data_IF_724105769929
#
_entry.id   IF_724105769929
#
_cell.length_a   1.000
_cell.length_b   1.000
_cell.length_c   1.000
_cell.angle_alpha   90.00
_cell.angle_beta   90.00
_cell.angle_gamma   90.00
#
_symmetry.space_group_name_H-M   'P 1'
#
loop_
_entity.id
_entity.type
_entity.pdbx_description
1 polymer ?
#
# COMPACT_ATOMS: atom_id res chain seq x y z
N UNK A 1 -5.08 33.87 -18.52
CA UNK A 1 -4.28 32.95 -18.09
C UNK A 1 -5.86 31.56 -17.53
N UNK A 2 -5.89 30.67 -18.66
CA UNK A 2 -6.81 29.88 -17.65
C UNK A 2 -6.21 29.21 -17.04
N UNK A 3 -6.32 28.98 -15.47
CA UNK A 3 -5.92 27.93 -14.64
C UNK A 3 -5.13 26.40 -15.14
N UNK A 4 -4.10 26.45 -14.93
CA UNK A 4 -2.99 24.60 -14.96
C UNK A 4 -4.43 23.62 -14.60
N UNK A 5 -5.31 23.65 -13.67
CA UNK A 5 -6.18 23.34 -12.81
C UNK A 5 -7.28 22.95 -13.37
N UNK A 6 -7.70 23.85 -14.81
CA UNK A 6 -8.81 23.83 -15.31
C UNK A 6 -8.14 22.85 -16.39
N UNK A 7 -6.92 23.17 -17.19
CA UNK A 7 -6.85 22.35 -18.12
C UNK A 7 -6.72 20.79 -17.64
N UNK A 8 -6.74 20.76 -16.20
CA UNK A 8 -5.72 18.87 -15.95
C UNK A 8 -7.44 18.54 -15.68
N UNK A 9 -8.82 18.96 -15.71
CA UNK A 9 -10.12 18.55 -15.17
C UNK A 9 -10.27 18.66 -16.41
N UNK A 10 -10.59 18.91 -17.62
CA UNK A 10 -10.77 18.57 -19.10
C UNK A 10 -9.92 17.51 -19.53
N UNK A 11 -8.83 17.58 -19.12
CA UNK A 11 -7.76 16.52 -19.95
C UNK A 11 -8.03 15.19 -19.08
N UNK A 12 -8.55 14.97 -17.57
CA UNK A 12 -9.36 13.63 -17.04
C UNK A 12 -10.11 12.81 -17.63
N UNK A 13 -10.88 12.82 -18.22
CA UNK A 13 -11.72 11.65 -19.15
C UNK A 13 -11.12 11.38 -20.25
N UNK A 14 -9.66 11.94 -21.02
CA UNK A 14 -9.31 11.80 -22.25
C UNK A 14 -8.07 10.48 -21.19
N UNK A 15 -7.17 11.15 -20.46
CA UNK A 15 -6.21 10.39 -19.48
C UNK A 15 -7.30 8.71 -19.17
N UNK A 16 -7.94 9.09 -18.87
CA UNK A 16 -9.07 7.66 -18.77
C UNK A 16 -9.29 6.87 -19.41
N UNK A 17 -10.33 7.56 -20.65
CA UNK A 17 -10.21 7.19 -21.63
C UNK A 17 -8.62 6.73 -22.20
N UNK A 18 -7.72 7.19 -22.19
CA UNK A 18 -6.72 6.22 -23.13
C UNK A 18 -6.56 4.67 -21.85
N UNK A 19 -6.40 4.88 -20.82
CA UNK A 19 -6.23 3.74 -19.78
C UNK A 19 -7.49 2.69 -20.25
N UNK A 20 -8.76 3.30 -20.42
CA UNK A 20 -9.21 1.35 -21.19
C UNK A 20 -8.48 1.64 -22.39
N UNK A 21 -7.84 1.69 -22.78
CA UNK A 21 -6.69 1.52 -24.36
C UNK A 21 -5.26 0.25 -23.45
N UNK A 22 -5.05 0.43 -22.05
CA UNK A 22 -4.05 -0.34 -21.36
C UNK A 22 -4.97 -1.81 -20.72
N UNK A 23 -6.09 -1.92 -20.66
CA UNK A 23 -6.70 -2.65 -20.07
C UNK A 23 -5.99 -3.91 -19.31
N UNK A 24 -5.84 -3.35 -18.20
CA UNK A 24 -5.38 -4.45 -17.29
C UNK A 24 -6.28 -3.65 -15.99
N UNK A 25 -7.83 -3.54 -16.32
CA UNK A 25 -8.84 -3.33 -14.89
C UNK A 25 -9.72 -4.62 -14.75
N UNK A 26 -8.90 -5.63 -14.05
CA UNK A 26 -9.88 -6.61 -13.32
C UNK A 26 -10.84 -5.98 -12.48
N UNK A 27 -12.38 -6.57 -13.51
CA UNK A 27 -13.16 -6.12 -12.70
C UNK A 27 -13.42 -6.47 -10.89
N UNK A 28 -12.74 -8.15 -11.10
CA UNK A 28 -12.96 -8.40 -9.37
C UNK A 28 -11.61 -8.86 -9.05
N UNK A 29 -11.20 -9.60 -7.96
CA UNK A 29 -10.38 -9.56 -7.44
C UNK A 29 -9.83 -11.46 -8.20
N UNK A 30 -10.61 -12.37 -8.82
CA UNK A 30 -10.44 -13.44 -9.61
C UNK A 30 -9.75 -12.82 -11.33
N UNK A 31 -10.28 -11.96 -11.77
CA UNK A 31 -9.34 -11.04 -13.34
C UNK A 31 -8.61 -10.95 -12.12
N UNK A 32 -7.84 -10.27 -11.27
CA UNK A 32 -6.95 -9.68 -10.78
C UNK A 32 -5.77 -10.72 -10.57
N UNK A 33 -6.29 -11.57 -10.58
CA UNK A 33 -5.24 -12.99 -9.77
C UNK A 33 -4.59 -13.29 -11.26
N UNK A 34 -5.81 -13.60 -12.52
CA UNK A 34 -4.84 -13.55 -13.77
C UNK A 34 -4.14 -13.04 -14.14
N UNK A 35 -4.02 -11.57 -13.51
CA UNK A 35 -3.20 -10.56 -14.60
C UNK A 35 -1.86 -10.96 -13.61
N UNK A 36 -2.15 -10.89 -11.95
CA UNK A 36 -1.15 -10.77 -11.15
C UNK A 36 -0.08 -12.33 -11.47
N UNK A 37 -0.92 -13.36 -12.36
CA UNK A 37 0.07 -14.73 -12.46
C UNK A 37 0.71 -14.62 -14.15
N UNK A 38 0.35 -13.53 -14.73
CA UNK A 38 0.48 -13.26 -16.23
C UNK A 38 1.96 -12.22 -15.39
N UNK A 39 1.63 -11.31 -15.06
CA UNK A 39 2.61 -10.54 -14.26
C UNK A 39 4.24 -11.08 -13.51
N UNK A 40 3.37 -12.17 -12.61
CA UNK A 40 4.92 -13.08 -12.39
C UNK A 40 4.97 -13.92 -12.92
N UNK A 41 4.51 -14.85 -14.21
CA UNK A 41 5.21 -15.24 -15.12
C UNK A 41 6.67 -14.29 -15.86
N UNK A 42 6.63 -13.18 -15.94
CA UNK A 42 7.25 -11.98 -16.09
C UNK A 42 8.53 -11.77 -14.88
N UNK A 43 8.21 -12.48 -14.20
CA UNK A 43 9.29 -11.38 -12.71
C UNK A 43 8.74 -10.18 -12.72
N UNK A 44 7.52 -10.22 -13.25
CA UNK A 44 7.23 -8.66 -12.72
C UNK A 44 6.40 -8.57 -11.17
N UNK A 45 7.18 -8.02 -10.17
CA UNK A 45 6.48 -8.30 -8.62
C UNK A 45 5.00 -7.37 -8.70
N UNK A 46 3.92 -7.53 -8.12
CA UNK A 46 2.18 -7.28 -8.18
C UNK A 46 2.12 -7.33 -7.00
N UNK A 47 0.54 -6.75 -6.47
CA UNK A 47 -0.16 -6.65 -5.71
C UNK A 47 -1.55 -6.58 -5.83
N UNK A 48 -2.41 -7.06 -5.37
CA UNK A 48 -3.94 -7.40 -5.34
C UNK A 48 -4.75 -6.45 -3.96
N UNK A 49 -5.45 -5.86 -4.88
CA UNK A 49 -6.33 -4.97 -3.81
C UNK A 49 -7.67 -5.18 -4.57
N UNK A 50 -8.99 -4.84 -3.63
CA UNK A 50 -9.97 -4.60 -3.62
C UNK A 50 -10.64 -3.47 -4.11
N UNK A 51 -10.94 -2.78 -4.87
CA UNK A 51 -11.87 -1.49 -4.81
C UNK A 51 -13.06 -1.67 -4.34
N UNK A 52 -13.93 -1.75 -3.19
CA UNK A 52 -14.91 -2.20 -2.72
C UNK A 52 -15.78 -0.44 -3.06
N UNK A 53 -17.20 -0.99 -2.94
CA UNK A 53 -17.91 0.30 -3.26
C UNK A 53 -18.38 0.30 -1.66
N UNK A 54 -19.97 1.86 -1.50
CA UNK A 54 -20.22 1.41 -0.33
C UNK A 54 -21.31 0.75 -0.38
N UNK A 55 -21.62 -0.27 0.27
CA UNK A 55 -22.71 -1.19 0.39
C UNK A 55 -22.09 -2.53 0.25
N UNK A 56 -21.31 -2.50 -0.22
CA UNK A 56 -20.37 -4.30 -0.27
C UNK A 56 -20.29 -4.73 0.86
N UNK A 57 -20.51 -6.17 0.72
CA UNK A 57 -20.45 -7.18 1.89
C UNK A 57 -19.08 -7.30 2.74
N UNK A 58 -18.80 -7.22 4.16
CA UNK A 58 -17.09 -7.14 4.55
C UNK A 58 -16.91 -8.70 4.10
N UNK A 59 -17.95 -9.45 4.19
CA UNK A 59 -17.44 -10.88 4.86
C UNK A 59 -17.53 -11.78 3.09
N UNK A 60 -17.87 -10.89 2.20
CA UNK A 60 -17.92 -11.33 1.12
C UNK A 60 -16.09 -10.73 0.54
N UNK A 61 -16.28 -9.41 0.79
CA UNK A 61 -14.61 -8.86 0.63
C UNK A 61 -13.24 -9.90 1.45
N UNK A 62 -13.63 -10.37 2.48
CA UNK A 62 -13.12 -11.01 3.45
C UNK A 62 -12.64 -12.77 2.41
N UNK A 63 -13.73 -13.30 1.98
CA UNK A 63 -13.56 -14.46 1.33
C UNK A 63 -13.36 -14.53 -0.15
N UNK A 64 -13.38 -13.24 -1.14
CA UNK A 64 -12.12 -12.80 -2.14
C UNK A 64 -10.97 -12.99 -2.20
N UNK A 65 -10.44 -12.12 -0.96
CA UNK A 65 -9.18 -12.11 -0.14
C UNK A 65 -8.73 -13.45 -0.30
N UNK A 66 -9.16 -14.24 0.58
CA UNK A 66 -8.35 -15.28 1.24
C UNK A 66 -8.77 -16.41 -0.55
N UNK A 67 -9.62 -16.47 -1.07
CA UNK A 67 -9.60 -17.09 -2.78
C UNK A 67 -8.89 -16.86 -3.64
N UNK A 68 -8.44 -15.11 -3.47
CA UNK A 68 -6.71 -14.94 -4.15
C UNK A 68 -6.18 -15.47 -4.11
N UNK A 69 -5.48 -15.39 -2.06
CA UNK A 69 -4.28 -15.79 -1.94
C UNK A 69 -4.40 -17.50 -1.68
N UNK A 70 -5.61 -17.72 -2.13
CA UNK A 70 -5.28 -19.24 -2.24
C UNK A 70 -4.88 -19.51 -3.67
N UNK A 71 -5.72 -18.71 -4.63
CA UNK A 71 -5.18 -19.28 -5.83
C UNK A 71 -3.64 -18.89 -6.62
N UNK A 72 -3.46 -18.00 -5.62
CA UNK A 72 -1.48 -17.31 -5.66
C UNK A 72 -0.67 -18.25 -5.02
N UNK A 73 -1.06 -19.16 -4.15
CA UNK A 73 -0.38 -19.77 -2.78
C UNK A 73 1.27 -20.79 -3.58
N UNK A 74 1.25 -20.45 -4.96
CA UNK A 74 2.43 -21.07 -5.58
C UNK A 74 3.01 -20.29 -6.39
N UNK A 75 2.95 -19.35 -6.40
CA UNK A 75 3.71 -18.19 -7.13
C UNK A 75 4.94 -18.26 -6.45
N UNK A 76 6.62 -18.21 -6.60
CA UNK A 76 7.65 -18.83 -6.22
C UNK A 76 7.92 -17.51 -4.98
N UNK A 77 8.54 -17.94 -3.70
CA UNK A 77 9.21 -17.30 -3.09
C UNK A 77 9.84 -16.33 -3.17
N UNK A 78 9.85 -16.48 -4.41
CA UNK A 78 10.93 -15.12 -4.68
C UNK A 78 10.21 -13.91 -5.48
N UNK A 79 9.20 -14.12 -5.59
CA UNK A 79 7.86 -13.13 -6.20
C UNK A 79 7.65 -12.37 -5.30
N UNK A 80 8.37 -11.24 -5.08
CA UNK A 80 7.18 -9.64 -4.07
C UNK A 80 5.42 -9.66 -4.25
N UNK A 81 5.04 -10.63 -3.86
CA UNK A 81 3.52 -10.57 -4.02
C UNK A 81 3.05 -10.43 -2.59
N UNK A 82 1.88 -9.56 -2.99
CA UNK A 82 1.28 -8.92 -1.57
C UNK A 82 -0.03 -8.13 -1.68
N UNK A 83 -1.23 -8.80 -0.86
CA UNK A 83 -2.43 -8.37 -0.67
C UNK A 83 -2.57 -7.04 0.04
N UNK A 84 -2.72 -5.73 -0.57
CA UNK A 84 -3.24 -4.56 -0.25
C UNK A 84 -5.13 -4.30 0.20
N UNK A 85 -5.23 -4.23 1.41
CA UNK A 85 -6.29 -4.07 2.21
C UNK A 85 -6.46 -2.98 2.29
N UNK A 86 -7.72 -2.69 2.12
CA UNK A 86 -8.49 -1.63 2.80
C UNK A 86 -9.12 -1.61 3.82
N UNK A 87 -8.86 -0.92 5.11
CA UNK A 87 -9.50 -0.74 6.11
C UNK A 87 -10.51 -0.55 6.37
N UNK A 88 -11.48 0.56 5.63
CA UNK A 88 -12.69 0.97 5.56
C UNK A 88 -13.58 -0.15 5.08
N UNK A 89 -13.04 -1.15 4.21
CA UNK A 89 -13.90 -1.87 3.26
C UNK A 89 -14.01 -3.10 4.13
N UNK A 90 -13.46 -3.21 5.07
CA UNK A 90 -13.46 -4.27 6.34
C UNK A 90 -14.51 -3.50 7.43
N UNK A 91 -14.89 -2.33 7.54
CA UNK A 91 -15.44 -1.72 8.52
C UNK A 91 -14.60 -1.65 9.69
N UNK A 92 -13.31 -1.65 9.52
CA UNK A 92 -12.06 -1.84 10.47
C UNK A 92 -12.40 -3.18 11.42
N UNK A 93 -12.81 -4.07 10.83
CA UNK A 93 -13.53 -5.54 11.85
C UNK A 93 -11.83 -5.98 12.21
N UNK A 94 -11.36 -6.36 13.42
CA UNK A 94 -10.32 -6.69 13.79
C UNK A 94 -10.52 -8.38 13.24
N UNK A 95 -11.23 -9.25 13.31
CA UNK A 95 -12.14 -10.23 13.10
C UNK A 95 -11.34 -10.22 11.12
N UNK A 96 -11.88 -9.83 10.50
CA UNK A 96 -12.37 -9.70 9.33
C UNK A 96 -11.15 -9.50 8.24
N UNK A 97 -9.97 -8.52 9.34
CA UNK A 97 -8.29 -8.24 8.90
C UNK A 97 -7.75 -9.72 9.13
N UNK A 98 -7.99 -9.99 10.28
CA UNK A 98 -7.37 -11.67 11.23
C UNK A 98 -7.53 -12.78 10.01
N UNK A 99 -8.81 -13.05 9.42
CA UNK A 99 -8.81 -13.65 8.48
C UNK A 99 -8.06 -13.39 7.54
N UNK A 100 -7.89 -12.74 6.98
CA UNK A 100 -7.28 -12.58 5.65
C UNK A 100 -6.15 -12.56 6.09
N UNK A 101 -5.59 -12.05 7.04
CA UNK A 101 -3.80 -12.48 7.30
C UNK A 101 -3.69 -13.45 7.48
N UNK A 102 -4.42 -14.35 7.75
CA UNK A 102 -4.04 -15.93 8.43
C UNK A 102 -3.54 -16.44 6.96
N UNK A 103 -4.92 -16.48 6.10
CA UNK A 103 -4.74 -17.26 5.14
C UNK A 103 -3.29 -16.55 4.30
N UNK A 104 -3.46 -15.07 4.04
CA UNK A 104 -2.21 -14.54 3.36
C UNK A 104 -0.71 -15.44 3.81
N UNK A 105 -0.65 -15.52 5.02
CA UNK A 105 0.37 -15.73 5.50
C UNK A 105 0.96 -17.01 5.70
N UNK A 106 -0.24 -17.77 5.77
CA UNK A 106 -0.35 -19.48 5.57
C UNK A 106 0.37 -19.46 4.21
N UNK A 107 -0.01 -18.54 3.31
CA UNK A 107 0.25 -19.18 1.99
C UNK A 107 1.44 -17.81 1.11
N UNK A 108 2.12 -17.69 2.32
CA UNK A 108 3.77 -16.48 2.12
C UNK A 108 3.51 -15.37 1.82
N UNK A 109 2.32 -14.96 1.63
CA UNK A 109 2.19 -13.50 1.07
C UNK A 109 2.33 -12.36 2.14
N UNK A 110 2.58 -11.24 1.90
CA UNK A 110 2.78 -9.99 2.65
C UNK A 110 1.45 -9.51 2.54
N UNK A 111 0.89 -8.58 3.40
CA UNK A 111 -0.31 -7.96 4.07
C UNK A 111 0.42 -6.46 3.96
N UNK A 112 -0.47 -5.84 2.80
CA UNK A 112 -0.35 -4.22 2.90
C UNK A 112 -1.48 -3.61 3.21
N UNK A 113 -1.34 -2.42 4.48
CA UNK A 113 -2.39 -1.92 4.57
C UNK A 113 -2.63 -0.58 4.12
N UNK A 114 -3.57 0.13 3.04
CA UNK A 114 -3.46 1.34 2.30
C UNK A 114 -4.05 2.00 3.33
N UNK A 115 -3.43 3.55 2.89
CA UNK A 115 -3.91 4.85 3.40
C UNK A 115 -5.27 5.16 3.07
N UNK A 116 -6.16 5.86 3.52
CA UNK A 116 -7.48 6.06 3.43
C UNK A 116 -7.41 7.85 3.31
N UNK A 117 -8.74 8.47 4.22
CA UNK A 117 -8.64 9.72 4.29
C UNK A 117 -8.17 9.95 6.12
N UNK A 118 -7.62 11.02 6.07
CA UNK A 118 -6.76 11.43 6.91
C UNK A 118 -7.14 11.12 8.38
N UNK A 119 -8.50 11.07 8.47
CA UNK A 119 -8.96 11.09 9.80
C UNK A 119 -9.30 9.55 10.25
N UNK A 120 -8.84 8.49 9.20
CA UNK A 120 -9.06 7.03 9.22
C UNK A 120 -7.69 6.48 9.18
N UNK A 121 -6.33 7.43 9.41
CA UNK A 121 -4.89 6.93 9.70
C UNK A 121 -5.52 6.01 11.06
N UNK A 122 -5.53 6.57 12.42
CA UNK A 122 -5.29 6.20 13.10
C UNK A 122 -6.56 4.73 13.61
N UNK A 123 -7.31 4.78 12.73
CA UNK A 123 -7.98 3.40 13.03
C UNK A 123 -8.12 2.31 12.11
N UNK A 124 -6.87 2.99 11.18
CA UNK A 124 -6.32 1.96 10.37
C UNK A 124 -4.91 1.31 10.97
N UNK A 125 -4.54 2.43 11.99
CA UNK A 125 -2.77 1.46 12.73
C UNK A 125 -3.22 1.11 13.84
N UNK A 126 -4.49 0.92 14.31
CA UNK A 126 -5.04 -0.02 15.63
C UNK A 126 -4.98 -0.81 14.73
N UNK A 127 -5.91 -0.99 13.83
CA UNK A 127 -6.02 -2.55 13.21
C UNK A 127 -5.18 -3.02 12.76
N UNK A 128 -4.02 -2.33 11.95
CA UNK A 128 -2.96 -3.29 11.78
C UNK A 128 -1.94 -3.84 13.15
N UNK A 129 -1.98 -2.67 14.05
CA UNK A 129 -1.28 -3.42 15.63
C UNK A 129 -2.39 -4.38 15.98
N UNK A 130 -2.97 -4.55 16.16
CA UNK A 130 -3.93 -5.60 16.68
C UNK A 130 -3.93 -7.25 15.77
N UNK A 131 -3.55 -7.02 14.38
CA UNK A 131 -3.57 -7.83 13.73
C UNK A 131 -2.01 -8.76 13.75
N UNK A 132 -1.11 -7.65 13.90
CA UNK A 132 0.30 -7.95 14.25
C UNK A 132 0.43 -8.92 15.64
N UNK A 133 -0.50 -8.55 16.40
CA UNK A 133 -0.26 -8.92 18.38
C UNK A 133 -0.71 -10.31 18.24
N UNK A 134 -1.47 -10.54 17.00
CA UNK A 134 -2.49 -11.89 17.13
C UNK A 134 -1.67 -12.92 15.85
N UNK A 135 -0.72 -12.39 15.50
CA UNK A 135 0.42 -12.85 14.50
C UNK A 135 1.88 -12.99 15.07
N UNK A 136 2.27 -12.64 16.30
CA UNK A 136 3.62 -12.40 16.61
C UNK A 136 4.45 -13.47 16.75
N UNK A 137 4.23 -14.51 16.37
CA UNK A 137 5.09 -16.12 16.24
C UNK A 137 5.51 -16.14 14.65
N UNK A 138 4.85 -15.30 13.86
CA UNK A 138 5.08 -15.10 12.63
C UNK A 138 7.13 -14.36 12.47
N UNK A 139 6.79 -13.36 13.63
CA UNK A 139 7.92 -12.26 12.88
C UNK A 139 9.59 -12.84 12.71
N UNK A 140 10.17 -14.03 12.91
CA UNK A 140 11.48 -14.41 12.97
C UNK A 140 12.21 -14.76 11.66
N UNK A 141 12.27 -13.88 10.51
CA UNK A 141 12.97 -13.77 9.66
C UNK A 141 13.53 -12.90 9.19
N UNK A 142 14.90 -12.55 9.48
CA UNK A 142 15.71 -11.33 9.14
C UNK A 142 15.72 -10.93 7.56
N UNK A 143 15.11 -9.20 7.21
CA UNK A 143 14.87 -9.67 5.74
C UNK A 143 13.66 -9.40 4.88
N UNK A 144 12.48 -10.49 5.64
CA UNK A 144 11.64 -10.46 5.00
C UNK A 144 10.01 -9.53 6.08
N UNK A 145 9.78 -8.64 5.31
CA UNK A 145 8.61 -8.06 6.15
C UNK A 145 7.00 -8.73 5.29
N UNK A 146 6.02 -9.06 6.48
CA UNK A 146 4.79 -9.31 6.23
C UNK A 146 3.81 -8.43 6.51
N UNK A 147 4.04 -7.39 6.82
CA UNK A 147 3.08 -6.17 7.20
C UNK A 147 3.36 -4.79 6.52
N UNK A 148 3.23 -4.00 5.84
CA UNK A 148 3.04 -2.88 5.16
C UNK A 148 2.43 -1.90 5.41
N UNK A 149 2.53 -0.55 5.60
CA UNK A 149 1.55 0.62 5.74
C UNK A 149 2.07 1.23 4.99
N UNK A 150 1.01 1.99 4.38
CA UNK A 150 0.93 3.35 3.54
C UNK A 150 1.18 4.55 4.16
N UNK A 151 2.18 5.81 3.98
CA UNK A 151 2.26 6.71 4.53
C UNK A 151 2.32 7.93 3.39
N UNK A 152 1.23 8.52 3.71
CA UNK A 152 1.24 9.52 2.30
C UNK A 152 2.13 10.91 3.09
N UNK A 153 2.51 11.53 2.14
CA UNK A 153 4.01 12.40 2.40
C UNK A 153 3.21 13.68 2.31
N UNK A 154 1.82 14.12 1.88
CA UNK A 154 1.62 15.15 2.64
C UNK A 154 1.05 15.67 3.74
N UNK A 155 0.55 14.65 4.60
CA UNK A 155 0.62 14.87 5.75
C UNK A 155 1.76 14.81 6.89
N UNK A 156 1.61 16.32 7.94
CA UNK A 156 2.66 16.46 8.50
C UNK A 156 2.94 15.13 9.90
N UNK A 157 1.55 14.98 10.15
CA UNK A 157 1.48 13.64 11.16
C UNK A 157 2.62 12.04 10.69
N UNK A 158 2.93 11.90 8.89
CA UNK A 158 3.24 10.90 8.95
C UNK A 158 4.59 10.44 8.83
N UNK A 159 5.77 12.13 9.67
CA UNK A 159 6.66 11.57 10.27
C UNK A 159 7.01 10.73 11.39
N UNK A 160 6.08 11.16 12.44
CA UNK A 160 5.55 10.42 13.34
C UNK A 160 5.01 8.84 13.22
N UNK A 161 4.24 8.81 12.00
CA UNK A 161 4.20 7.11 11.87
C UNK A 161 5.11 6.63 11.18
N UNK A 162 5.71 6.99 10.56
CA UNK A 162 7.19 6.43 9.91
C UNK A 162 8.11 6.40 10.97
N UNK A 163 7.92 6.86 12.28
CA UNK A 163 9.12 6.14 13.64
C UNK A 163 7.69 5.29 13.69
N UNK A 164 7.11 4.86 14.38
CA UNK A 164 5.52 3.77 14.35
C UNK A 164 6.19 2.51 14.01
N UNK A 165 6.28 2.87 12.22
CA UNK A 165 6.78 1.76 11.35
C UNK A 165 8.01 1.69 11.50
N UNK A 166 8.94 2.27 12.04
CA UNK A 166 10.42 1.54 12.33
C UNK A 166 10.79 1.15 13.68
N UNK A 167 10.11 1.69 14.37
CA UNK A 167 9.55 0.85 15.58
C UNK A 167 9.17 -0.51 15.74
N UNK A 168 7.98 -0.89 14.86
CA UNK A 168 7.21 -1.88 14.63
C UNK A 168 7.91 -2.89 13.51
N UNK A 169 9.05 -2.74 12.93
CA UNK A 169 9.28 -3.78 12.13
C UNK A 169 8.38 -3.71 10.48
N UNK A 170 7.47 -2.94 10.25
CA UNK A 170 6.33 -2.32 9.36
C UNK A 170 7.29 -1.83 7.78
N UNK A 171 6.81 -2.55 6.73
CA UNK A 171 7.42 -1.74 5.65
C UNK A 171 6.53 -0.58 5.77
N UNK A 172 7.50 0.81 5.02
CA UNK A 172 6.67 1.78 4.30
C UNK A 172 6.75 1.41 3.06
N UNK A 173 5.29 2.15 2.82
CA UNK A 173 4.93 2.32 1.12
C UNK A 173 4.69 3.98 1.18
N UNK A 174 5.57 4.96 0.20
CA UNK A 174 5.38 6.17 0.50
C UNK A 174 5.10 6.51 -0.47
N UNK A 175 3.74 7.40 -0.49
CA UNK A 175 3.01 7.92 -1.97
C UNK A 175 3.12 9.25 -1.12
N UNK A 176 2.39 10.06 -2.27
CA UNK A 176 2.34 11.47 -2.24
C UNK A 176 0.67 11.89 -1.31
N UNK A 177 0.03 11.24 -1.15
CA UNK A 177 -1.40 11.20 -0.46
C UNK A 177 -2.56 12.00 -1.58
N UNK A 178 -3.55 11.07 -1.89
CA UNK A 178 -4.76 11.60 -2.79
C UNK A 178 -5.54 12.26 -1.36
N UNK A 179 -6.00 12.23 -0.43
CA UNK A 179 -6.85 13.36 0.33
C UNK A 179 -6.28 13.82 1.40
N UNK A 180 -6.88 15.37 1.50
CA UNK A 180 -6.45 16.35 1.87
C UNK A 180 -6.11 15.91 3.40
N UNK A 181 -5.37 16.30 3.91
CA UNK A 181 -5.49 16.55 5.78
C UNK A 181 -7.43 17.29 6.41
N UNK A 182 -7.47 17.05 7.37
CA UNK A 182 -9.03 17.82 7.97
C UNK A 182 -8.40 19.99 7.78
N UNK A 183 -6.82 20.13 8.25
CA UNK A 183 -7.05 21.39 8.51
C UNK A 183 -5.61 21.19 7.20
N UNK A 184 -5.74 22.55 6.53
CA UNK A 184 -4.53 22.78 5.75
C UNK A 184 -3.29 22.75 6.53
N UNK A 185 -3.14 23.26 7.36
CA UNK A 185 -2.12 23.24 8.76
C UNK A 185 -1.66 22.17 9.09
N UNK A 186 -1.92 21.00 9.01
CA UNK A 186 -1.76 19.67 9.07
C UNK A 186 -0.94 19.35 7.70
N UNK A 187 -0.77 19.71 6.86
CA UNK A 187 -0.50 19.10 5.39
C UNK A 187 1.02 19.78 4.79
N UNK A 188 1.76 19.59 4.57
CA UNK A 188 3.42 19.59 3.62
C UNK A 188 3.03 19.69 2.05
N UNK A 189 4.11 20.30 1.50
CA UNK A 189 4.31 20.22 -0.14
C UNK A 189 4.53 18.70 -0.12
N UNK A 190 3.64 18.16 -0.87
CA UNK A 190 3.74 16.65 -0.57
C UNK A 190 5.21 16.01 -1.64
N UNK A 191 5.97 16.62 -2.30
CA UNK A 191 7.18 15.97 -2.77
C UNK A 191 8.49 16.44 -1.47
N UNK A 192 8.51 17.39 -0.98
CA UNK A 192 8.93 17.52 0.54
C UNK A 192 8.69 16.24 1.53
N UNK A 193 7.49 16.63 1.55
CA UNK A 193 7.65 15.31 2.80
C UNK A 193 7.84 13.98 2.22
N UNK A 194 7.61 13.53 1.07
CA UNK A 194 8.20 12.62 0.27
C UNK A 194 9.64 11.99 0.43
N UNK A 195 10.42 12.98 0.74
CA UNK A 195 11.93 12.97 0.79
C UNK A 195 12.39 13.23 2.38
N UNK A 196 11.42 13.73 3.03
CA UNK A 196 11.72 13.98 4.80
C UNK A 196 11.40 13.03 5.25
N UNK A 197 10.50 11.66 4.68
CA UNK A 197 9.81 10.28 5.05
C UNK A 197 11.01 9.52 4.50
N UNK A 198 11.73 9.29 3.43
CA UNK A 198 12.60 8.85 2.84
C UNK A 198 13.77 8.87 3.76
N UNK A 199 14.19 10.35 4.25
CA UNK A 199 15.68 10.44 5.08
C UNK A 199 15.13 9.99 6.64
N UNK A 200 13.94 9.78 6.97
CA UNK A 200 13.71 9.39 8.38
C UNK A 200 13.68 8.11 8.06
N UNK A 201 13.15 7.17 7.47
CA UNK A 201 13.16 5.56 7.35
C UNK A 201 14.27 5.08 6.84
N UNK A 202 15.52 5.21 6.20
CA UNK A 202 16.63 5.05 5.21
C UNK A 202 17.40 4.74 6.84
N UNK A 203 17.47 3.11 6.34
CA UNK A 203 18.26 2.54 7.58
C UNK A 203 17.65 1.96 9.02
N UNK A 204 16.29 2.48 8.82
CA UNK A 204 15.82 1.77 9.94
C UNK A 204 14.70 0.92 9.77
N UNK A 205 14.15 0.82 8.38
CA UNK A 205 13.13 0.22 7.81
C UNK A 205 13.96 -1.27 7.25
N UNK A 206 14.01 -2.53 6.86
CA UNK A 206 14.72 -3.20 5.52
C UNK A 206 14.39 -2.72 3.81
N UNK A 207 12.93 -2.13 3.97
CA UNK A 207 12.67 -1.56 2.62
C UNK A 207 11.58 -0.52 2.87
N UNK A 208 11.61 0.11 1.85
CA UNK A 208 10.92 1.28 1.57
C UNK A 208 9.95 1.21 0.17
N UNK A 209 8.95 1.41 -0.28
CA UNK A 209 8.29 1.31 -1.37
C UNK A 209 8.11 2.45 -1.92
N UNK A 210 8.75 3.27 -3.42
CA UNK A 210 8.54 4.45 -3.41
C UNK A 210 7.64 4.21 -4.70
N UNK A 211 6.00 4.76 -4.27
CA UNK A 211 5.17 4.83 -5.03
C UNK A 211 4.47 5.95 -5.50
N UNK A 212 5.29 6.48 -6.71
CA UNK A 212 5.03 7.66 -7.30
C UNK A 212 5.39 7.57 -8.46
N UNK A 213 4.42 8.18 -9.91
CA UNK A 213 5.01 8.39 -11.51
C UNK A 213 5.73 9.43 -11.60
N UNK A 214 6.24 10.48 -10.64
CA UNK A 214 7.29 11.49 -10.91
C UNK A 214 8.74 11.31 -11.02
N UNK A 215 9.23 10.87 -12.14
CA UNK A 215 10.25 10.26 -12.31
C UNK A 215 11.23 10.70 -11.55
N UNK A 216 11.66 12.31 -11.47
CA UNK A 216 12.35 13.36 -10.59
C UNK A 216 12.38 12.58 -9.27
N UNK A 217 11.40 12.68 -8.54
CA UNK A 217 11.32 12.63 -7.44
C UNK A 217 11.59 11.06 -7.06
N UNK A 218 11.29 10.00 -7.77
CA UNK A 218 11.58 9.09 -7.73
C UNK A 218 13.15 8.22 -7.66
N UNK A 219 13.68 8.92 -8.57
CA UNK A 219 15.27 9.07 -8.66
C UNK A 219 15.76 9.68 -7.32
N UNK A 220 15.41 10.80 -7.15
CA UNK A 220 16.28 11.42 -5.51
C UNK A 220 15.25 10.58 -4.51
N UNK A 221 14.84 9.79 -4.01
CA UNK A 221 14.54 8.78 -3.07
C UNK A 221 15.53 7.92 -3.24
N UNK A 222 15.95 7.41 -5.09
CA UNK A 222 16.24 6.17 -4.53
C UNK A 222 18.43 6.55 -4.20
N UNK A 223 18.46 7.84 -4.85
CA UNK A 223 19.72 8.55 -4.37
C UNK A 223 19.97 8.52 -3.16
N UNK A 224 18.81 8.86 -2.34
CA UNK A 224 18.97 9.51 -0.83
C UNK A 224 19.24 7.95 -0.22
N UNK A 225 18.50 6.79 -0.73
CA UNK A 225 18.52 5.56 0.43
C UNK A 225 19.86 4.45 -0.44
N UNK A 226 20.57 5.01 -1.20
CA UNK A 226 21.95 4.64 -1.62
C UNK A 226 22.98 4.12 -0.41
N UNK A 227 23.26 2.83 -0.68
CA UNK A 227 24.22 2.43 0.99
C UNK A 227 23.97 2.95 2.43
N UNK A 228 22.68 3.11 2.38
CA UNK A 228 22.12 3.41 4.41
C UNK A 228 21.44 2.60 4.68
N UNK A 229 21.56 1.25 4.04
CA UNK A 229 21.18 0.07 4.72
C UNK A 229 19.30 -0.28 4.78
N UNK A 230 18.78 0.12 3.69
CA UNK A 230 17.05 0.00 3.39
C UNK A 230 17.41 -0.17 1.62
N UNK A 231 16.88 -1.28 1.61
CA UNK A 231 15.95 -1.25 -0.14
C UNK A 231 15.19 -0.59 -0.50
N UNK A 232 14.90 0.07 -1.55
CA UNK A 232 14.04 0.41 -2.81
C UNK A 232 13.53 -0.24 -3.71
#
# INVERSE_FOLDING_TARGET
MKSVDFLKEQLKPLVYGLGNLYRISPKNLSEGVDVCRALHNGDIPSTLGKFSRSGDDPLQIVREYQLASDTLKSTSAETRFYLSLKPPALNFNPEHAAAIVATALQNGHGVHFDSHDYSLTDPTLRLLEQTMDRNLSANAQAGSWRFSLTLPSRWKRSIGDAEWVAKRGVRARLVKGEFKADSSSDETDPKKGFLALIDRLVGTVPEIAVATHDYALAREAIARSKGRGSSI
#
